data_IF_798923806081
#
_entry.id   IF_798923806081
#
_cell.length_a   1.000
_cell.length_b   1.000
_cell.length_c   1.000
_cell.angle_alpha   90.00
_cell.angle_beta   90.00
_cell.angle_gamma   90.00
#
_symmetry.space_group_name_H-M   'P 1'
#
loop_
_entity.id
_entity.type
_entity.pdbx_description
1 polymer ?
#
# COMPACT_ATOMS: atom_id res chain seq x y z
N UNK A 1 30.51 -59.89 -61.08
CA UNK A 1 31.73 -59.12 -59.20
C UNK A 1 31.79 -57.52 -59.85
N UNK A 2 31.15 -56.87 -58.62
CA UNK A 2 31.68 -55.99 -57.90
C UNK A 2 30.97 -55.43 -56.95
N UNK A 3 31.32 -55.42 -55.61
CA UNK A 3 30.97 -55.10 -54.72
C UNK A 3 30.92 -53.41 -53.96
N UNK A 4 29.99 -53.44 -53.39
CA UNK A 4 29.69 -51.97 -51.97
C UNK A 4 29.17 -50.91 -52.80
N UNK A 5 29.00 -49.83 -52.25
CA UNK A 5 28.22 -49.94 -50.55
C UNK A 5 27.22 -48.82 -50.84
N UNK A 6 26.02 -49.31 -49.99
CA UNK A 6 25.16 -47.73 -49.59
C UNK A 6 25.89 -47.40 -48.01
N UNK A 7 25.83 -46.18 -47.91
CA UNK A 7 24.79 -45.46 -46.99
C UNK A 7 24.38 -43.73 -47.26
N UNK A 8 23.24 -44.16 -47.08
CA UNK A 8 22.49 -42.96 -46.37
C UNK A 8 22.69 -41.52 -46.38
N UNK A 9 21.56 -40.75 -46.43
CA UNK A 9 21.29 -39.26 -45.79
C UNK A 9 21.59 -38.48 -46.86
N UNK A 10 19.93 -37.26 -46.35
CA UNK A 10 20.26 -35.83 -47.16
C UNK A 10 19.92 -35.52 -48.87
N UNK A 11 18.50 -36.15 -49.02
CA UNK A 11 17.49 -35.62 -49.79
C UNK A 11 16.61 -35.70 -48.97
N UNK A 12 16.41 -34.04 -48.39
CA UNK A 12 14.90 -33.87 -48.17
C UNK A 12 14.38 -34.15 -46.72
N UNK A 13 14.47 -33.30 -46.04
CA UNK A 13 12.75 -32.82 -45.09
C UNK A 13 13.50 -31.61 -44.24
N UNK A 14 13.74 -30.21 -44.57
CA UNK A 14 13.30 -28.52 -44.29
C UNK A 14 12.38 -28.46 -43.82
N UNK A 15 11.41 -29.35 -43.00
CA UNK A 15 10.21 -29.82 -42.85
C UNK A 15 9.52 -29.68 -41.36
N UNK A 16 10.18 -29.10 -41.18
CA UNK A 16 10.45 -28.95 -39.45
C UNK A 16 10.30 -27.61 -38.84
N UNK A 17 9.91 -26.62 -38.96
CA UNK A 17 9.54 -25.49 -38.76
C UNK A 17 7.74 -25.47 -38.87
N UNK A 18 7.13 -26.94 -37.96
CA UNK A 18 6.48 -26.49 -37.35
C UNK A 18 5.84 -25.61 -36.77
N UNK A 19 5.32 -24.67 -37.65
CA UNK A 19 4.10 -23.67 -36.81
C UNK A 19 3.59 -24.30 -35.74
N UNK A 20 4.47 -24.53 -34.21
CA UNK A 20 3.89 -24.09 -33.00
C UNK A 20 2.09 -23.42 -33.21
N UNK A 21 0.98 -23.83 -33.09
CA UNK A 21 0.23 -23.40 -33.30
C UNK A 21 0.25 -22.25 -32.49
N UNK A 22 0.22 -20.94 -32.89
CA UNK A 22 0.38 -19.95 -32.07
C UNK A 22 -1.54 -20.10 -31.55
N UNK A 23 -1.14 -20.47 -29.89
CA UNK A 23 -2.11 -20.17 -29.27
C UNK A 23 -2.61 -19.08 -29.07
N UNK A 24 -3.75 -18.52 -29.87
CA UNK A 24 -4.13 -17.27 -29.94
C UNK A 24 -4.62 -17.43 -28.40
N UNK A 25 -3.68 -16.85 -27.51
CA UNK A 25 -4.00 -16.36 -26.40
C UNK A 25 -5.73 -15.84 -26.41
N UNK A 26 -6.99 -16.99 -26.21
CA UNK A 26 -8.03 -16.10 -26.60
C UNK A 26 -8.35 -14.79 -25.51
N UNK A 27 -8.14 -13.84 -25.94
CA UNK A 27 -8.19 -12.58 -25.28
C UNK A 27 -9.92 -13.12 -24.49
N UNK A 28 -10.10 -12.90 -23.07
CA UNK A 28 -11.20 -13.05 -22.21
C UNK A 28 -12.19 -11.99 -22.61
N UNK A 29 -13.02 -12.99 -23.14
CA UNK A 29 -14.54 -12.16 -23.49
C UNK A 29 -14.74 -10.31 -22.54
N UNK A 30 -14.67 -9.69 -22.93
CA UNK A 30 -15.64 -8.38 -21.91
C UNK A 30 -16.00 -8.72 -20.41
N UNK A 31 -17.40 -9.93 -21.04
CA UNK A 31 -18.19 -10.34 -19.89
C UNK A 31 -17.41 -11.24 -18.81
N UNK A 32 -16.29 -12.40 -19.29
CA UNK A 32 -15.34 -12.78 -18.87
C UNK A 32 -14.41 -11.97 -17.48
N UNK A 33 -13.95 -11.18 -17.91
CA UNK A 33 -12.67 -10.04 -17.52
C UNK A 33 -14.11 -9.11 -16.14
N UNK A 34 -15.01 -8.86 -16.87
CA UNK A 34 -15.83 -7.82 -15.98
C UNK A 34 -16.28 -8.90 -14.88
N UNK A 35 -16.62 -9.59 -15.26
CA UNK A 35 -17.10 -10.88 -13.90
C UNK A 35 -15.18 -11.25 -13.12
N UNK A 36 -14.82 -11.58 -13.29
CA UNK A 36 -13.28 -11.63 -12.77
C UNK A 36 -13.00 -10.14 -11.84
N UNK A 37 -13.36 -9.34 -12.58
CA UNK A 37 -12.69 -7.73 -11.69
C UNK A 37 -14.17 -7.75 -10.58
N UNK A 38 -15.22 -8.20 -11.08
CA UNK A 38 -16.43 -7.85 -9.62
C UNK A 38 -16.20 -8.80 -8.96
N UNK A 39 -15.80 -10.13 -8.64
CA UNK A 39 -15.35 -11.43 -8.28
C UNK A 39 -13.68 -10.57 -6.84
N UNK A 40 -13.44 -10.23 -7.77
CA UNK A 40 -12.17 -9.65 -6.85
C UNK A 40 -11.97 -8.38 -6.18
N UNK A 41 -13.29 -7.44 -6.93
CA UNK A 41 -13.84 -6.04 -6.27
C UNK A 41 -14.44 -7.25 -4.41
N UNK A 42 -15.29 -7.68 -4.93
CA UNK A 42 -16.01 -8.52 -4.03
C UNK A 42 -14.82 -9.21 -2.54
N UNK A 43 -14.11 -10.08 -3.33
CA UNK A 43 -13.54 -10.70 -2.03
C UNK A 43 -12.38 -9.96 -1.59
N UNK A 44 -12.15 -8.77 -1.74
CA UNK A 44 -11.39 -7.49 -1.61
C UNK A 44 -12.31 -6.97 -0.32
N UNK A 45 -13.52 -6.35 -0.94
CA UNK A 45 -14.64 -5.43 0.01
C UNK A 45 -14.43 -6.76 1.40
N UNK A 46 -14.51 -7.50 1.28
CA UNK A 46 -14.85 -9.13 2.21
C UNK A 46 -13.00 -8.12 3.69
N UNK A 47 -12.29 -8.21 2.97
CA UNK A 47 -10.49 -7.90 3.62
C UNK A 47 -11.12 -6.61 3.96
N UNK A 48 -11.44 -5.76 3.78
CA UNK A 48 -11.59 -4.05 3.91
C UNK A 48 -12.49 -4.15 5.46
N UNK A 49 -13.78 -4.88 5.39
CA UNK A 49 -14.58 -5.32 6.20
C UNK A 49 -14.03 -5.94 7.46
N UNK A 50 -13.21 -7.04 7.11
CA UNK A 50 -12.76 -7.67 7.96
C UNK A 50 -12.10 -6.85 9.10
N UNK A 51 -10.89 -6.06 8.45
CA UNK A 51 -10.13 -4.62 9.01
C UNK A 51 -11.33 -4.11 10.00
N UNK A 52 -12.16 -3.43 9.73
CA UNK A 52 -12.79 -2.64 10.48
C UNK A 52 -13.37 -2.94 11.64
N UNK A 53 -13.95 -4.49 11.28
CA UNK A 53 -14.31 -5.71 12.28
C UNK A 53 -13.09 -5.77 13.60
N UNK A 54 -12.11 -5.81 12.98
CA UNK A 54 -11.03 -6.31 13.91
C UNK A 54 -10.61 -4.95 14.39
N UNK A 55 -10.32 -4.05 14.04
CA UNK A 55 -10.24 -2.78 15.01
C UNK A 55 -11.58 -2.07 15.60
N UNK A 56 -12.85 -3.14 15.44
CA UNK A 56 -13.82 -2.16 16.27
C UNK A 56 -14.08 -3.68 17.39
N UNK A 57 -13.42 -4.66 17.12
CA UNK A 57 -13.21 -5.41 18.14
C UNK A 57 -12.81 -5.29 19.42
N UNK A 58 -12.85 -5.91 20.37
CA UNK A 58 -12.25 -5.96 21.81
C UNK A 58 -10.82 -6.03 21.92
N UNK A 59 -10.10 -5.04 22.38
CA UNK A 59 -8.90 -5.24 22.73
C UNK A 59 -7.83 -6.52 22.99
N UNK A 60 -8.79 -7.23 23.63
CA UNK A 60 -8.05 -8.71 23.60
C UNK A 60 -8.60 -9.28 22.68
N UNK A 61 -9.49 -9.79 21.98
CA UNK A 61 -9.94 -10.42 21.14
C UNK A 61 -8.90 -9.83 19.73
N UNK A 62 -8.37 -8.52 19.61
CA UNK A 62 -8.24 -7.66 18.47
C UNK A 62 -5.90 -8.20 18.90
N UNK A 63 -5.90 -8.52 20.08
CA UNK A 63 -4.46 -9.13 20.05
C UNK A 63 -4.51 -10.35 19.68
N UNK A 64 -5.28 -11.11 20.93
CA UNK A 64 -5.05 -12.59 19.99
C UNK A 64 -5.46 -13.08 18.37
N UNK A 65 -6.47 -12.18 17.67
CA UNK A 65 -6.47 -12.29 16.51
C UNK A 65 -5.22 -11.94 15.38
N UNK A 66 -4.64 -10.49 15.89
CA UNK A 66 -3.49 -10.59 15.12
C UNK A 66 -2.23 -11.37 15.29
N UNK A 67 -2.25 -11.69 16.64
CA UNK A 67 -1.45 -12.86 16.96
C UNK A 67 -1.74 -14.04 15.67
N UNK A 68 -2.37 -14.46 15.82
CA UNK A 68 -3.03 -15.86 15.16
C UNK A 68 -2.70 -15.47 13.90
N UNK A 69 -2.71 -14.06 13.16
CA UNK A 69 -2.73 -14.18 12.15
C UNK A 69 -1.04 -13.45 11.56
N UNK A 70 -0.55 -13.38 12.46
CA UNK A 70 1.34 -13.38 12.62
C UNK A 70 1.63 -14.20 12.74
N UNK A 71 1.29 -16.03 13.24
CA UNK A 71 1.59 -16.75 13.58
C UNK A 71 1.03 -18.09 12.14
N UNK A 72 0.57 -17.28 11.33
CA UNK A 72 0.19 -17.64 9.85
C UNK A 72 0.73 -17.87 8.78
N UNK A 73 1.00 -19.00 8.32
CA UNK A 73 1.71 -19.02 7.04
C UNK A 73 1.24 -18.87 5.63
N UNK A 74 -0.27 -18.57 5.60
CA UNK A 74 -0.67 -18.67 4.33
C UNK A 74 -0.87 -16.73 3.56
N UNK A 75 -0.78 -16.67 2.91
CA UNK A 75 -0.89 -15.54 1.95
C UNK A 75 -2.45 -14.75 2.32
N UNK A 76 -3.09 -15.81 2.82
CA UNK A 76 -3.91 -14.59 2.87
C UNK A 76 -4.39 -13.82 4.12
N UNK A 77 -3.68 -14.63 5.14
CA UNK A 77 -3.70 -14.00 6.66
C UNK A 77 -2.71 -12.96 6.66
N UNK A 78 -1.29 -13.20 5.79
CA UNK A 78 -0.27 -12.12 5.55
C UNK A 78 -1.27 -11.18 5.21
N UNK A 79 -1.86 -11.09 4.20
CA UNK A 79 -2.18 -9.99 3.42
C UNK A 79 -3.14 -9.26 4.38
N UNK A 80 -3.90 -9.96 4.78
CA UNK A 80 -5.20 -9.41 6.02
C UNK A 80 -4.81 -8.94 7.21
N UNK A 81 -3.34 -9.32 7.55
CA UNK A 81 -2.61 -8.28 8.73
C UNK A 81 -2.00 -7.13 8.29
N UNK A 82 -1.32 -7.06 6.90
CA UNK A 82 -0.82 -5.77 6.19
C UNK A 82 -2.05 -5.38 5.63
N UNK A 83 -3.00 -5.64 5.51
CA UNK A 83 -4.31 -4.73 5.28
C UNK A 83 -4.81 -3.99 6.73
N UNK A 84 -4.82 -4.66 7.56
CA UNK A 84 -5.00 -4.05 9.13
C UNK A 84 -4.55 -3.28 9.73
N UNK A 85 -3.12 -3.44 9.07
CA UNK A 85 -1.58 -2.41 9.73
C UNK A 85 -1.47 -1.31 8.77
N UNK A 86 -2.43 -1.15 7.85
CA UNK A 86 -2.78 -0.02 6.56
C UNK A 86 -3.64 0.79 7.29
N UNK A 87 -4.60 0.24 7.97
CA UNK A 87 -5.68 1.10 8.11
C UNK A 87 -5.95 2.54 9.00
N UNK A 88 -6.50 3.54 8.22
CA UNK A 88 -6.25 4.63 8.89
C UNK A 88 -6.48 4.88 10.43
N UNK A 89 -7.25 4.33 11.62
CA UNK A 89 -7.23 4.17 12.95
C UNK A 89 -5.79 3.69 13.19
N UNK A 90 -4.86 2.86 12.64
CA UNK A 90 -3.30 2.33 12.99
C UNK A 90 -2.67 3.64 13.00
N UNK A 91 -1.22 3.69 14.22
CA UNK A 91 -0.55 4.21 13.74
C UNK A 91 0.56 4.76 12.83
N UNK A 92 0.93 5.62 12.47
CA UNK A 92 1.72 6.16 11.09
C UNK A 92 2.95 4.66 11.08
N UNK A 93 3.73 4.36 12.27
CA UNK A 93 4.36 3.42 11.59
C UNK A 93 3.66 2.14 11.74
N UNK A 94 2.92 1.83 12.19
CA UNK A 94 2.03 0.41 11.36
C UNK A 94 1.48 0.75 10.37
N UNK A 95 1.04 1.81 9.71
CA UNK A 95 0.80 2.04 8.39
C UNK A 95 1.96 1.82 7.16
N UNK A 96 2.89 2.26 7.98
CA UNK A 96 3.84 1.81 6.83
C UNK A 96 4.75 0.91 6.82
N UNK A 97 4.91 0.12 8.07
CA UNK A 97 5.08 -0.98 7.85
C UNK A 97 4.35 -1.94 7.19
N UNK A 98 2.54 -1.70 7.03
CA UNK A 98 1.56 -2.50 6.65
C UNK A 98 1.40 -2.39 4.70
N UNK A 99 1.95 -1.02 4.93
CA UNK A 99 2.21 -1.06 3.46
C UNK A 99 3.30 -1.38 2.57
N UNK A 100 4.45 -1.02 3.73
CA UNK A 100 5.80 -1.63 2.83
C UNK A 100 5.58 -3.71 2.52
N UNK A 101 4.80 -4.11 3.84
CA UNK A 101 4.28 -5.69 3.52
C UNK A 101 3.36 -6.11 2.89
N UNK A 102 2.60 -4.91 2.12
CA UNK A 102 1.60 -5.56 0.71
C UNK A 102 2.51 -5.41 -0.34
N UNK A 103 3.27 -4.76 -0.10
CA UNK A 103 4.18 -4.41 -1.43
C UNK A 103 4.83 -5.40 -1.95
N UNK A 104 5.54 -6.13 -0.97
CA UNK A 104 6.41 -7.72 -1.06
C UNK A 104 5.81 -8.40 -0.93
N UNK A 105 4.21 -8.53 -0.60
CA UNK A 105 3.34 -10.02 -1.17
C UNK A 105 2.52 -9.91 -2.63
N UNK A 106 2.80 -8.68 -3.19
CA UNK A 106 2.48 -8.42 -4.76
C UNK A 106 3.02 -9.92 -5.33
N UNK A 107 3.37 -9.53 -5.48
CA UNK A 107 4.14 -10.37 -6.51
C UNK A 107 3.63 -12.08 -6.43
N UNK A 108 3.19 -12.73 -4.92
CA UNK A 108 2.55 -13.83 -4.40
C UNK A 108 1.08 -14.02 -4.77
N UNK A 109 0.67 -12.66 -5.20
CA UNK A 109 -0.77 -12.62 -5.44
C UNK A 109 -1.12 -12.96 -7.03
N UNK A 110 -2.57 -13.35 -7.12
CA UNK A 110 -3.14 -13.01 -8.54
C UNK A 110 -3.29 -11.56 -9.10
N UNK A 111 -3.39 -11.16 -10.43
CA UNK A 111 -3.02 -10.02 -11.18
C UNK A 111 -4.57 -9.53 -10.91
N UNK A 112 -5.87 -9.89 -10.40
CA UNK A 112 -6.49 -8.90 -10.45
C UNK A 112 -6.43 -8.39 -8.84
N UNK A 113 -5.93 -9.45 -7.50
CA UNK A 113 -5.70 -8.74 -6.38
C UNK A 113 -4.75 -7.89 -6.18
N UNK A 114 -3.61 -8.00 -7.61
CA UNK A 114 -2.33 -7.33 -7.57
C UNK A 114 -3.30 -5.35 -7.97
N UNK A 115 -3.95 -5.34 -8.86
CA UNK A 115 -4.54 -4.52 -9.57
C UNK A 115 -5.06 -3.32 -8.49
N UNK A 116 -5.93 -4.09 -7.80
CA UNK A 116 -6.72 -3.43 -6.64
C UNK A 116 -5.55 -2.87 -5.11
N UNK A 117 -4.60 -3.91 -5.13
CA UNK A 117 -3.71 -3.64 -3.92
C UNK A 117 -2.61 -2.57 -4.39
N UNK A 118 -2.31 -2.35 -5.35
CA UNK A 118 -1.50 -1.30 -5.61
C UNK A 118 -2.47 0.16 -5.93
N UNK A 119 -3.53 0.13 -6.43
CA UNK A 119 -4.90 0.86 -5.75
C UNK A 119 -4.44 1.41 -4.06
N UNK A 120 -4.69 0.43 -3.67
CA UNK A 120 -4.80 0.65 -2.13
C UNK A 120 -3.43 1.24 -1.64
N UNK A 121 -2.77 0.80 -2.43
CA UNK A 121 -0.74 1.34 -2.00
C UNK A 121 -0.86 2.56 -1.91
N UNK A 122 -0.93 2.84 -2.90
CA UNK A 122 -1.10 4.44 -3.35
C UNK A 122 -1.84 5.21 -2.54
N UNK A 123 -2.81 4.77 -2.10
CA UNK A 123 -4.24 5.53 -1.74
C UNK A 123 -3.66 5.32 -0.30
N UNK A 124 -3.14 4.54 0.05
CA UNK A 124 -2.15 4.60 1.79
C UNK A 124 -0.97 5.76 1.92
N UNK A 125 -0.40 5.70 1.04
CA UNK A 125 0.90 6.08 1.11
C UNK A 125 0.62 7.78 0.61
N UNK A 126 -0.69 8.37 0.06
CA UNK A 126 -1.07 9.90 -0.20
C UNK A 126 -1.60 10.27 1.23
N UNK A 127 -1.92 9.47 1.18
CA UNK A 127 -2.65 9.85 2.82
C UNK A 127 -1.99 9.85 4.17
N UNK A 128 -0.66 8.99 3.82
CA UNK A 128 0.43 9.34 4.91
C UNK A 128 1.06 10.83 4.59
N UNK A 129 1.29 10.67 3.08
CA UNK A 129 1.89 11.79 2.67
C UNK A 129 1.21 13.41 3.40
N UNK A 130 -0.01 13.01 3.08
CA UNK A 130 -0.95 14.48 3.35
C UNK A 130 -0.87 14.36 5.15
N UNK A 131 -0.75 13.54 5.84
CA UNK A 131 -0.53 13.40 7.33
C UNK A 131 0.55 14.11 7.84
N UNK A 132 1.77 14.07 7.46
CA UNK A 132 3.19 14.25 7.26
C UNK A 132 2.99 16.01 6.79
N UNK A 133 2.56 16.32 5.90
CA UNK A 133 2.42 17.83 5.64
C UNK A 133 0.94 18.55 6.55
N UNK A 134 0.18 17.84 7.26
CA UNK A 134 -0.80 18.63 8.76
C UNK A 134 0.36 18.89 9.64
N UNK A 135 1.12 17.69 9.88
CA UNK A 135 2.07 17.86 11.05
C UNK A 135 3.07 18.81 11.17
N UNK A 136 3.73 18.83 9.66
CA UNK A 136 5.01 20.40 9.81
C UNK A 136 3.63 21.69 9.87
N UNK A 137 2.89 21.48 9.26
CA UNK A 137 2.10 22.97 9.60
C UNK A 137 1.74 23.34 10.66
N UNK A 138 1.22 22.02 11.30
CA UNK A 138 0.72 22.47 13.30
C UNK A 138 2.22 22.90 13.49
N UNK A 139 3.05 22.26 13.30
CA UNK A 139 4.63 22.66 13.95
C UNK A 139 4.84 24.12 13.97
N UNK A 140 4.93 24.54 12.41
CA UNK A 140 4.80 26.19 11.92
C UNK A 140 4.09 26.99 12.64
N UNK A 141 2.49 26.60 12.56
CA UNK A 141 1.33 27.50 13.98
C UNK A 141 2.03 27.85 15.44
N UNK A 142 2.24 26.37 15.66
CA UNK A 142 3.09 26.74 17.38
C UNK A 142 3.99 27.28 16.95
N UNK A 143 5.18 27.11 16.40
CA UNK A 143 6.32 28.17 16.59
C UNK A 143 6.20 29.44 16.34
N UNK A 144 5.31 29.96 15.42
CA UNK A 144 4.19 31.16 15.26
C UNK A 144 4.04 32.27 16.16
N UNK A 145 2.82 31.17 16.82
CA UNK A 145 2.30 31.15 18.33
C UNK A 145 3.24 31.73 19.30
N UNK A 146 4.31 31.26 19.46
CA UNK A 146 5.60 31.62 20.64
C UNK A 146 5.95 32.43 20.09
N UNK A 147 6.51 32.76 18.84
CA UNK A 147 7.12 34.41 18.56
C UNK A 147 5.89 35.38 18.62
N UNK A 148 4.79 35.45 18.47
CA UNK A 148 3.79 36.25 18.77
C UNK A 148 3.65 37.08 20.27
N UNK A 149 3.57 36.06 20.96
CA UNK A 149 3.31 35.78 22.40
C UNK A 149 4.50 36.09 23.03
N UNK A 150 5.86 36.24 22.91
CA UNK A 150 7.35 36.69 23.00
C UNK A 150 7.34 38.54 22.45
N UNK A 151 6.83 38.73 21.03
CA UNK A 151 7.03 39.90 20.84
C UNK A 151 5.92 40.79 21.35
N UNK A 152 4.48 40.63 22.02
CA UNK A 152 3.56 40.72 22.39
C UNK A 152 3.97 41.25 24.28
N UNK A 153 4.85 40.69 24.70
CA UNK A 153 5.67 40.49 26.30
C UNK A 153 6.11 41.45 26.25
N UNK A 154 7.32 41.51 24.68
CA UNK A 154 8.41 42.67 24.53
C UNK A 154 7.68 44.29 24.52
N UNK A 155 6.26 44.57 24.07
CA UNK A 155 5.98 45.37 23.48
C UNK A 155 5.05 46.06 25.20
N UNK A 156 4.38 44.89 26.01
CA UNK A 156 4.22 45.45 27.21
C UNK A 156 5.04 45.99 28.29
N UNK A 157 6.15 45.40 27.91
CA UNK A 157 7.08 46.24 29.02
C UNK A 157 7.74 47.10 28.14
N UNK A 158 8.24 47.16 26.98
CA UNK A 158 8.35 48.71 26.39
C UNK A 158 7.17 49.80 26.86
N UNK A 159 5.78 49.43 26.84
CA UNK A 159 4.67 49.91 27.23
C UNK A 159 4.79 50.62 28.79
N UNK A 160 5.44 49.53 29.60
CA UNK A 160 4.94 49.55 30.81
C UNK A 160 6.86 50.42 31.50
N UNK A 161 7.55 50.36 30.35
CA UNK A 161 8.92 51.64 30.79
C UNK A 161 8.53 52.98 30.73
N UNK A 162 7.82 53.26 29.03
CA UNK A 162 7.20 54.48 28.83
C UNK A 162 6.51 55.11 30.47
N UNK A 163 5.61 54.32 30.72
CA UNK A 163 4.63 54.87 31.71
C UNK A 163 5.47 55.04 32.78
N UNK A 164 6.08 54.39 32.88
CA UNK A 164 6.84 54.48 34.72
C UNK A 164 7.94 55.44 34.39
N UNK A 165 8.74 55.58 33.19
CA UNK A 165 9.65 56.73 32.80
C UNK A 165 9.06 58.30 32.47
N UNK A 166 7.95 58.45 32.27
CA UNK A 166 6.76 59.77 32.04
C UNK A 166 6.68 60.00 33.58
N UNK A 167 6.85 59.45 34.58
CA UNK A 167 6.54 59.97 35.94
C UNK A 167 7.34 59.69 37.16
N UNK A 168 8.79 60.94 36.59
CA UNK A 168 9.76 61.30 37.26
C UNK A 168 9.46 63.09 36.77
N UNK A 169 9.49 63.55 38.51
CA UNK A 169 9.31 65.46 38.16
C UNK A 169 10.17 65.96 37.70
#
# INVERSE_FOLDING_TARGET
MKRFVVPVLMIGLLSGCSLLPSRSLTEPSEQVLAKRMEFANKEMQVRLQYSDWLLASRPQQRAQERERLAGATDLESRVSLAMVNTHPSESVASRRAGLDRLKALLPELGLDAQAFLRSWIALGEELLARDSRRDDQSQEVQRLRRQIEQLSAIDEQLNQRKLNGGAQP
#
